data_IF_699354155404
#
_entry.id   IF_699354155404
#
_cell.length_a   1.000
_cell.length_b   1.000
_cell.length_c   1.000
_cell.angle_alpha   90.00
_cell.angle_beta   90.00
_cell.angle_gamma   90.00
#
_symmetry.space_group_name_H-M   'P 1'
#
loop_
_entity.id
_entity.type
_entity.pdbx_description
1 polymer ?
#
# COMPACT_ATOMS: atom_id res chain seq x y z
N UNK A 1 -16.37 -1.29 -7.25
CA UNK A 1 -16.85 -1.79 -8.30
C UNK A 1 -16.24 -3.34 -8.78
N UNK A 2 -16.56 -4.45 -9.39
CA UNK A 2 -15.91 -5.12 -9.65
C UNK A 2 -16.57 -5.44 -11.22
N UNK A 3 -15.54 -4.92 -12.22
CA UNK A 3 -15.55 -5.24 -13.72
C UNK A 3 -15.12 -6.75 -13.72
N UNK A 4 -16.16 -6.97 -15.07
CA UNK A 4 -15.20 -8.47 -15.26
C UNK A 4 -15.06 -8.59 -16.76
N UNK A 5 -13.91 -9.15 -17.15
CA UNK A 5 -13.52 -9.03 -18.29
C UNK A 5 -13.37 -10.50 -18.83
N UNK A 6 -13.82 -10.62 -20.09
CA UNK A 6 -14.23 -12.09 -20.80
C UNK A 6 -13.35 -11.89 -21.62
N UNK A 7 -12.22 -12.82 -21.40
CA UNK A 7 -11.44 -12.64 -22.92
C UNK A 7 -11.54 -14.22 -23.50
N UNK A 8 -11.61 -13.96 -25.22
CA UNK A 8 -11.97 -15.51 -25.94
C UNK A 8 -10.71 -15.36 -26.90
N UNK A 9 -10.41 -16.34 -27.05
CA UNK A 9 -9.34 -16.68 -28.09
C UNK A 9 -8.31 -17.46 -27.68
N UNK A 10 -8.47 -17.90 -26.52
CA UNK A 10 -7.79 -18.88 -26.28
C UNK A 10 -8.83 -20.26 -26.34
N UNK A 11 -8.03 -21.25 -25.98
CA UNK A 11 -8.75 -22.79 -25.98
C UNK A 11 -9.87 -23.04 -25.03
N UNK A 12 -9.87 -22.15 -23.91
CA UNK A 12 -11.05 -21.86 -23.31
C UNK A 12 -11.72 -20.17 -22.59
N UNK A 13 -12.54 -19.62 -22.79
CA UNK A 13 -12.83 -18.38 -22.44
C UNK A 13 -12.46 -18.49 -20.50
N UNK A 14 -11.77 -17.32 -20.47
CA UNK A 14 -11.47 -17.25 -19.10
C UNK A 14 -12.21 -15.68 -18.59
N UNK A 15 -12.89 -15.54 -17.60
CA UNK A 15 -13.10 -14.51 -16.86
C UNK A 15 -12.10 -14.07 -15.95
N UNK A 16 -12.06 -12.83 -15.87
CA UNK A 16 -11.04 -11.79 -15.56
C UNK A 16 -11.66 -11.00 -14.39
N UNK A 17 -11.27 -10.38 -13.31
CA UNK A 17 -11.92 -9.71 -12.54
C UNK A 17 -10.77 -7.83 -12.67
N UNK A 18 -11.48 -7.46 -13.50
CA UNK A 18 -10.83 -5.93 -13.84
C UNK A 18 -11.53 -4.96 -13.19
N UNK A 19 -11.38 -4.65 -11.59
CA UNK A 19 -12.36 -3.80 -10.92
C UNK A 19 -11.63 -2.79 -10.90
N UNK A 20 -12.20 -1.60 -10.80
CA UNK A 20 -11.52 -0.48 -10.33
C UNK A 20 -11.25 0.22 -8.93
N UNK A 21 -10.34 -0.89 -8.38
CA UNK A 21 -10.65 -0.46 -6.92
C UNK A 21 -8.89 -0.31 -6.84
N UNK A 22 -8.89 -0.36 -5.21
CA UNK A 22 -7.91 -0.22 -4.49
C UNK A 22 -6.67 -1.23 -5.07
N UNK A 23 -7.14 -2.08 -5.27
CA UNK A 23 -6.52 -3.62 -5.24
C UNK A 23 -5.84 -3.26 -7.08
N UNK A 24 -6.64 -3.03 -7.71
CA UNK A 24 -6.06 -2.86 -8.97
C UNK A 24 -5.51 -2.01 -9.43
N UNK A 25 -4.92 -0.99 -8.57
CA UNK A 25 -4.42 0.09 -8.70
C UNK A 25 -4.69 1.17 -8.25
N UNK A 26 -6.00 2.01 -8.66
CA UNK A 26 -6.33 3.17 -8.42
C UNK A 26 -6.59 3.57 -6.67
N UNK A 27 -6.43 5.22 -6.45
CA UNK A 27 -6.53 5.65 -5.30
C UNK A 27 -7.82 5.44 -5.09
N UNK A 28 -8.16 5.55 -3.56
CA UNK A 28 -10.13 5.36 -3.44
C UNK A 28 -10.55 6.58 -3.68
N UNK A 29 -9.93 7.61 -3.84
CA UNK A 29 -10.26 9.49 -4.26
C UNK A 29 -10.74 9.25 -5.47
N UNK A 30 -10.32 8.24 -6.68
CA UNK A 30 -10.84 8.37 -8.05
C UNK A 30 -11.94 7.12 -8.21
N UNK A 31 -12.75 6.54 -6.95
CA UNK A 31 -13.79 6.12 -6.95
C UNK A 31 -15.17 6.67 -7.24
N UNK A 32 -15.80 6.50 -8.69
CA UNK A 32 -17.02 7.26 -9.21
C UNK A 32 -17.33 6.24 -9.33
N UNK A 33 -18.91 6.46 -9.86
CA UNK A 33 -19.61 5.19 -11.04
C UNK A 33 -19.46 5.61 -12.34
N UNK A 34 -19.23 4.10 -12.52
CA UNK A 34 -18.48 4.10 -14.18
C UNK A 34 -20.09 4.02 -14.79
N UNK A 35 -19.99 5.44 -15.69
CA UNK A 35 -20.73 5.66 -16.86
C UNK A 35 -20.66 5.25 -18.15
N UNK A 36 -20.01 4.75 -18.87
CA UNK A 36 -19.33 3.90 -20.07
C UNK A 36 -17.86 3.40 -20.01
N UNK A 37 -18.17 1.78 -20.26
CA UNK A 37 -17.20 1.35 -21.01
C UNK A 37 -16.84 1.56 -22.74
N UNK A 38 -15.34 2.00 -22.67
CA UNK A 38 -15.61 2.20 -24.38
C UNK A 38 -14.23 1.06 -24.44
N UNK A 39 -14.07 0.26 -25.20
CA UNK A 39 -13.27 -0.66 -26.19
C UNK A 39 -12.20 0.25 -27.06
N UNK A 40 -11.30 -0.53 -27.26
CA UNK A 40 -10.25 0.28 -27.97
C UNK A 40 -9.20 -0.60 -27.96
N UNK A 41 -7.73 -0.63 -28.84
CA UNK A 41 -7.69 -1.56 -29.48
C UNK A 41 -6.33 -2.49 -28.26
N UNK A 42 -6.24 -1.77 -27.82
CA UNK A 42 -4.70 -2.72 -27.14
C UNK A 42 -5.33 -2.34 -25.47
N UNK A 43 -6.39 -1.61 -25.19
CA UNK A 43 -6.54 -1.14 -23.62
C UNK A 43 -8.52 -0.82 -23.67
N UNK A 44 -8.78 -1.05 -22.74
CA UNK A 44 -10.44 -0.29 -22.59
C UNK A 44 -10.54 1.34 -21.75
N UNK A 45 -11.36 1.82 -21.70
CA UNK A 45 -11.66 2.94 -20.66
C UNK A 45 -12.51 3.07 -20.09
N UNK A 46 -12.51 3.26 -19.33
CA UNK A 46 -13.48 3.97 -18.29
C UNK A 46 -13.99 5.17 -18.08
N UNK A 47 -14.89 5.34 -18.32
CA UNK A 47 -15.90 7.18 -18.17
C UNK A 47 -16.63 6.88 -16.71
N UNK A 48 -15.44 7.22 -15.31
CA UNK A 48 -15.74 7.72 -13.57
C UNK A 48 -16.62 8.88 -13.39
N UNK A 49 -17.60 8.57 -13.16
CA UNK A 49 -18.42 9.99 -13.00
C UNK A 49 -18.38 10.26 -11.20
N UNK A 50 -18.05 11.04 -10.71
CA UNK A 50 -18.28 11.37 -9.49
C UNK A 50 -18.95 12.62 -8.61
N UNK A 51 -19.57 13.29 -10.07
CA UNK A 51 -20.79 14.14 -9.47
C UNK A 51 -21.76 14.57 -8.52
N UNK A 52 -22.10 12.68 -8.21
CA UNK A 52 -23.16 12.22 -7.46
C UNK A 52 -22.42 11.78 -6.25
N UNK A 53 -20.80 11.76 -5.87
CA UNK A 53 -20.36 11.59 -5.25
C UNK A 53 -20.24 12.33 -3.64
N UNK A 54 -20.23 11.94 -2.96
CA UNK A 54 -19.79 13.00 -1.58
C UNK A 54 -18.45 12.85 -1.20
N UNK A 55 -17.84 13.64 -1.37
CA UNK A 55 -16.24 14.32 -0.89
C UNK A 55 -15.53 14.97 -1.57
N UNK A 56 -13.91 14.79 -2.10
CA UNK A 56 -13.00 15.13 -2.55
C UNK A 56 -12.76 14.15 -3.86
N UNK A 57 -13.90 13.43 -4.65
CA UNK A 57 -13.77 12.49 -5.48
C UNK A 57 -13.49 13.37 -6.70
N UNK A 58 -12.93 13.01 -8.30
CA UNK A 58 -13.06 13.71 -9.85
C UNK A 58 -13.78 13.12 -10.42
N UNK A 59 -14.56 13.50 -11.17
CA UNK A 59 -14.71 12.77 -12.38
C UNK A 59 -13.22 12.25 -13.15
N UNK A 60 -13.12 11.31 -13.94
CA UNK A 60 -11.76 11.05 -14.72
C UNK A 60 -12.30 9.87 -15.80
N UNK A 61 -11.09 9.83 -16.71
CA UNK A 61 -11.01 8.50 -17.44
C UNK A 61 -9.70 7.47 -17.14
N UNK A 62 -9.83 6.38 -17.16
CA UNK A 62 -9.57 5.44 -16.44
C UNK A 62 -8.76 4.40 -17.86
N UNK A 63 -7.50 4.25 -18.11
CA UNK A 63 -7.77 3.07 -18.94
C UNK A 63 -7.11 1.72 -18.52
N UNK A 64 -7.05 0.51 -18.67
CA UNK A 64 -6.78 -0.79 -18.47
C UNK A 64 -6.17 -1.95 -19.79
N UNK A 65 -5.22 -2.15 -19.50
CA UNK A 65 -4.66 -3.47 -20.34
C UNK A 65 -4.94 -4.57 -19.77
N UNK A 66 -5.50 -4.81 -19.25
CA UNK A 66 -6.18 -5.83 -18.16
C UNK A 66 -5.23 -6.52 -17.37
N UNK A 67 -4.32 -5.70 -16.71
CA UNK A 67 -3.70 -5.99 -15.93
C UNK A 67 -3.44 -4.74 -14.31
N UNK A 68 -3.54 -3.64 -15.09
CA UNK A 68 -3.51 -2.53 -13.88
C UNK A 68 -4.51 -0.83 -14.73
N UNK A 69 -4.92 -0.26 -14.26
CA UNK A 69 -5.40 0.58 -14.54
C UNK A 69 -4.66 2.17 -14.33
N UNK A 70 -4.81 2.72 -15.43
CA UNK A 70 -4.06 3.95 -15.45
C UNK A 70 -4.85 5.34 -15.57
N UNK A 71 -4.75 6.40 -14.73
CA UNK A 71 -5.64 7.20 -15.18
C UNK A 71 -5.15 8.00 -16.44
N UNK A 72 -5.70 8.69 -17.45
CA UNK A 72 -5.62 8.86 -18.83
C UNK A 72 -5.79 10.82 -18.52
N UNK A 73 -6.90 11.46 -17.86
CA UNK A 73 -7.23 12.57 -17.80
C UNK A 73 -8.28 12.31 -16.68
N UNK A 74 -8.14 13.94 -15.54
CA UNK A 74 -9.40 13.62 -14.01
C UNK A 74 -9.27 15.46 -14.24
N UNK A 75 -10.37 15.21 -13.99
CA UNK A 75 -11.83 16.61 -14.20
C UNK A 75 -10.73 17.84 -12.48
N UNK A 76 -10.50 19.10 -12.93
CA UNK A 76 -10.26 19.60 -11.49
C UNK A 76 -11.42 20.30 -10.32
N UNK A 77 -12.86 19.66 -10.83
CA UNK A 77 -13.87 19.92 -10.61
C UNK A 77 -14.47 18.79 -9.99
N UNK A 78 -14.89 18.58 -8.67
CA UNK A 78 -15.84 17.22 -8.14
C UNK A 78 -16.85 17.54 -8.79
N UNK A 79 -17.58 18.30 -9.21
CA UNK A 79 -18.99 18.28 -10.03
C UNK A 79 -19.32 18.23 -11.60
N UNK A 80 -18.28 18.17 -12.38
CA UNK A 80 -18.24 17.16 -13.61
C UNK A 80 -18.53 16.11 -13.96
N UNK A 81 -19.79 16.18 -14.51
CA UNK A 81 -20.71 14.91 -14.47
C UNK A 81 -20.20 14.57 -15.67
N UNK A 82 -20.14 12.91 -16.07
CA UNK A 82 -19.92 12.11 -17.15
C UNK A 82 -20.82 11.54 -17.78
N UNK A 83 -21.07 12.20 -19.20
CA UNK A 83 -22.53 11.49 -19.73
C UNK A 83 -22.33 10.48 -21.25
N UNK A 84 -20.91 10.58 -21.68
CA UNK A 84 -20.86 9.93 -22.82
C UNK A 84 -19.14 10.33 -23.30
N UNK A 85 -19.22 8.78 -24.02
CA UNK A 85 -17.49 9.08 -24.74
C UNK A 85 -17.94 7.90 -25.90
N UNK A 86 -17.09 8.06 -26.81
CA UNK A 86 -16.88 7.40 -28.63
C UNK A 86 -15.44 7.39 -28.53
N UNK A 87 -14.87 6.31 -29.62
CA UNK A 87 -13.49 6.23 -29.47
C UNK A 87 -13.62 6.47 -31.32
N UNK A 88 -13.17 7.14 -31.76
CA UNK A 88 -13.17 7.71 -33.15
C UNK A 88 -11.99 6.57 -33.90
N UNK A 89 -12.20 6.06 -34.93
CA UNK A 89 -11.13 5.08 -35.90
C UNK A 89 -10.30 5.84 -36.84
N UNK A 90 -10.95 6.88 -37.08
CA UNK A 90 -10.01 7.28 -38.63
C UNK A 90 -10.81 8.78 -38.78
N UNK A 91 -10.01 9.83 -38.69
CA UNK A 91 -8.40 9.19 -39.55
C UNK A 91 -7.59 9.80 -38.49
N UNK A 92 -7.97 9.86 -37.60
CA UNK A 92 -6.79 9.41 -36.30
C UNK A 92 -7.36 9.11 -35.33
N UNK A 93 -7.07 8.29 -34.28
CA UNK A 93 -7.89 7.66 -32.77
C UNK A 93 -8.12 8.35 -31.61
N UNK A 94 -9.28 9.29 -32.04
CA UNK A 94 -8.81 9.97 -30.83
C UNK A 94 -10.80 9.32 -29.55
N UNK A 95 -9.98 9.14 -28.05
CA UNK A 95 -11.11 9.12 -27.20
C UNK A 95 -11.71 10.52 -26.73
N UNK A 96 -12.92 10.84 -27.63
CA UNK A 96 -14.28 12.04 -27.20
C UNK A 96 -14.92 11.63 -26.52
N UNK A 97 -15.02 12.47 -25.20
CA UNK A 97 -15.72 12.59 -23.95
C UNK A 97 -16.57 13.78 -23.51
N UNK A 98 -17.41 13.65 -23.01
CA UNK A 98 -17.87 14.99 -22.14
C UNK A 98 -17.57 15.19 -20.35
N UNK A 99 -17.64 15.83 -20.36
CA UNK A 99 -17.42 16.07 -18.73
C UNK A 99 -17.85 17.61 -18.34
N UNK A 100 -18.76 17.65 -17.58
CA UNK A 100 -19.16 19.24 -16.94
C UNK A 100 -19.84 20.14 -18.42
N UNK A 101 -20.49 19.80 -19.41
CA UNK A 101 -20.89 20.19 -20.55
C UNK A 101 -19.82 20.46 -21.42
N UNK A 102 -18.73 20.14 -20.88
CA UNK A 102 -17.64 20.65 -22.10
C UNK A 102 -17.19 19.21 -22.55
N UNK A 103 -16.95 19.25 -24.23
CA UNK A 103 -15.96 17.76 -24.61
C UNK A 103 -14.35 18.11 -24.72
N UNK A 104 -13.86 17.20 -24.29
CA UNK A 104 -12.66 16.75 -24.18
C UNK A 104 -12.21 15.91 -25.32
N UNK A 105 -11.00 15.89 -25.87
CA UNK A 105 -10.42 15.03 -26.69
C UNK A 105 -9.02 14.09 -26.18
N UNK A 106 -8.98 12.83 -26.30
CA UNK A 106 -7.56 12.73 -25.61
C UNK A 106 -6.95 11.76 -27.56
N UNK A 107 -5.73 12.32 -27.67
CA UNK A 107 -5.25 11.44 -28.73
C UNK A 107 -4.59 9.96 -28.39
N UNK A 108 -5.23 8.97 -28.99
CA UNK A 108 -4.71 7.48 -28.78
C UNK A 108 -3.87 6.89 -29.96
N UNK A 109 -2.54 6.25 -29.63
CA UNK A 109 -1.99 5.81 -30.35
C UNK A 109 -2.37 4.22 -30.54
N UNK A 110 -2.10 3.84 -32.03
CA UNK A 110 -2.81 2.55 -32.71
C UNK A 110 -1.53 1.74 -32.36
N UNK A 111 -0.13 2.03 -31.85
CA UNK A 111 0.45 0.94 -31.68
C UNK A 111 1.24 1.49 -30.36
N UNK A 112 2.12 0.13 -30.38
CA UNK A 112 3.59 0.36 -28.87
C UNK A 112 4.34 1.28 -29.51
N UNK A 113 4.42 2.56 -29.34
CA UNK A 113 4.99 3.68 -29.98
C UNK A 113 5.93 4.32 -28.26
N UNK A 114 6.73 4.39 -27.86
CA UNK A 114 7.43 4.72 -26.56
C UNK A 114 7.60 6.52 -26.91
N UNK A 115 6.19 7.17 -26.20
CA UNK A 115 6.34 8.77 -26.65
C UNK A 115 8.02 8.81 -26.32
N UNK A 116 8.89 8.42 -25.72
CA UNK A 116 9.92 9.41 -26.10
C UNK A 116 10.55 9.47 -27.46
N UNK A 117 10.08 8.53 -28.46
CA UNK A 117 10.80 8.31 -29.87
C UNK A 117 9.73 9.04 -30.97
N UNK A 118 8.83 9.86 -30.11
CA UNK A 118 7.79 10.44 -30.79
C UNK A 118 8.53 11.96 -31.13
N UNK A 119 9.31 12.24 -32.24
CA UNK A 119 9.40 13.80 -31.70
C UNK A 119 8.25 15.13 -32.15
N UNK A 120 7.29 14.73 -32.32
CA UNK A 120 5.94 15.70 -32.44
C UNK A 120 5.33 15.35 -31.19
N UNK A 121 5.43 14.75 -30.31
CA UNK A 121 4.61 14.66 -28.74
C UNK A 121 4.79 15.99 -28.29
N UNK A 122 3.57 16.50 -28.04
CA UNK A 122 3.93 17.61 -26.90
C UNK A 122 3.54 17.32 -25.37
N UNK A 123 4.01 17.59 -24.73
CA UNK A 123 3.84 17.19 -23.29
C UNK A 123 3.43 18.50 -22.64
N UNK A 124 2.15 17.88 -21.50
CA UNK A 124 1.43 19.00 -20.62
C UNK A 124 2.65 20.10 -19.61
N UNK A 125 2.12 20.95 -19.53
CA UNK A 125 2.67 21.86 -18.96
C UNK A 125 3.24 21.33 -16.80
N UNK A 126 2.34 20.10 -16.71
CA UNK A 126 2.67 19.32 -15.49
C UNK A 126 1.82 18.34 -15.50
N UNK A 127 1.96 17.47 -14.57
CA UNK A 127 0.98 16.24 -14.44
C UNK A 127 1.29 16.21 -13.17
N UNK A 128 0.11 15.14 -12.54
CA UNK A 128 0.18 14.01 -11.08
C UNK A 128 0.26 12.91 -11.13
N UNK A 129 0.69 12.43 -10.57
CA UNK A 129 0.13 10.34 -10.68
C UNK A 129 0.89 10.30 -8.86
N UNK A 130 -0.25 10.01 -8.27
CA UNK A 130 -0.61 9.67 -7.12
C UNK A 130 -0.94 7.57 -6.87
N UNK A 131 -0.07 7.39 -5.76
CA UNK A 131 -0.22 5.83 -5.79
C UNK A 131 -1.41 5.13 -4.94
N UNK A 132 -2.18 4.13 -5.20
CA UNK A 132 -3.36 3.61 -4.32
C UNK A 132 -2.07 3.72 -3.18
N UNK A 133 -2.68 3.19 -2.01
CA UNK A 133 -2.35 3.48 -0.66
C UNK A 133 -1.83 2.07 -0.19
N UNK A 134 -0.54 1.69 -0.17
CA UNK A 134 -0.15 0.58 0.15
C UNK A 134 0.46 0.29 1.69
N UNK A 135 0.03 -0.87 2.28
CA UNK A 135 -0.14 -1.67 3.49
C UNK A 135 0.83 -2.99 3.30
N UNK A 136 1.47 -3.01 2.43
CA UNK A 136 2.26 -4.27 2.34
C UNK A 136 1.24 -5.64 2.51
N UNK A 137 0.33 -5.95 2.58
CA UNK A 137 -0.38 -6.73 2.49
C UNK A 137 -0.65 -6.97 4.17
N UNK A 138 -0.41 -6.16 4.96
CA UNK A 138 -0.40 -6.20 6.28
C UNK A 138 -1.10 -4.98 7.03
N UNK A 139 -2.68 -4.62 6.91
CA UNK A 139 -3.44 -3.32 7.66
C UNK A 139 -2.95 -3.79 9.38
N UNK A 140 -2.80 -4.71 9.68
CA UNK A 140 -2.75 -4.90 11.23
C UNK A 140 -1.60 -4.44 12.08
N UNK A 141 -0.47 -4.69 10.96
CA UNK A 141 0.84 -4.25 11.98
C UNK A 141 1.13 -3.18 11.02
N UNK A 142 2.46 -2.48 12.09
CA UNK A 142 2.86 -1.63 12.11
C UNK A 142 4.47 -1.49 11.27
N UNK A 143 4.93 -0.96 10.14
CA UNK A 143 5.56 -1.09 9.40
C UNK A 143 6.91 0.32 9.70
N UNK A 144 8.64 -0.07 9.61
CA UNK A 144 9.22 0.72 9.42
C UNK A 144 9.57 1.17 8.07
N UNK A 145 9.08 2.13 7.73
CA UNK A 145 9.56 2.72 6.42
C UNK A 145 10.86 3.68 6.25
N UNK A 146 11.94 3.26 5.77
CA UNK A 146 13.17 4.01 5.70
C UNK A 146 13.34 4.89 4.92
N UNK A 147 12.98 4.24 3.49
CA UNK A 147 13.31 5.47 2.35
C UNK A 147 12.27 4.96 0.73
N UNK A 148 12.53 5.92 0.34
CA UNK A 148 12.27 5.72 -0.90
C UNK A 148 13.37 6.06 -2.19
N UNK A 149 13.45 4.88 -2.89
CA UNK A 149 14.32 5.20 -4.00
C UNK A 149 13.49 5.65 -5.41
N UNK A 150 13.90 6.44 -5.58
CA UNK A 150 13.37 7.18 -6.96
C UNK A 150 14.96 6.78 -8.17
N UNK A 151 14.26 6.30 -9.66
CA UNK A 151 15.10 6.14 -10.60
C UNK A 151 14.41 6.85 -11.64
N UNK A 152 15.15 8.23 -11.75
CA UNK A 152 15.18 8.87 -12.92
C UNK A 152 15.90 8.99 -13.94
N UNK A 153 15.59 9.71 -15.08
CA UNK A 153 16.01 9.95 -16.65
C UNK A 153 16.08 11.32 -16.87
N UNK A 154 16.43 12.09 -17.59
CA UNK A 154 16.54 13.72 -18.07
C UNK A 154 15.96 14.44 -17.19
N UNK A 155 16.24 14.51 -15.40
CA UNK A 155 16.21 15.61 -15.36
C UNK A 155 17.20 16.81 -15.41
N UNK A 156 17.14 17.83 -15.55
CA UNK A 156 18.14 19.06 -15.95
C UNK A 156 17.18 19.96 -14.78
N UNK A 157 17.89 21.49 -14.81
CA UNK A 157 17.84 21.98 -14.26
C UNK A 157 16.23 23.07 -14.27
N UNK A 158 15.44 22.82 -15.23
CA UNK A 158 13.91 22.85 -15.76
C UNK A 158 12.71 22.04 -15.69
N UNK A 159 13.35 20.53 -16.12
CA UNK A 159 12.15 19.60 -15.45
C UNK A 159 12.49 19.29 -13.92
N UNK A 160 10.99 19.60 -13.06
CA UNK A 160 11.40 19.08 -12.06
C UNK A 160 10.19 18.01 -11.53
N UNK A 161 10.14 16.59 -10.84
CA UNK A 161 10.14 16.02 -10.09
C UNK A 161 9.90 16.27 -8.59
N UNK A 162 8.41 16.53 -7.94
CA UNK A 162 8.57 16.84 -6.57
C UNK A 162 7.90 15.34 -6.33
N UNK A 163 8.77 14.43 -5.53
CA UNK A 163 8.62 13.39 -4.66
C UNK A 163 7.88 13.57 -3.10
N UNK A 164 6.19 13.21 -3.11
CA UNK A 164 5.60 13.84 -2.29
C UNK A 164 4.74 12.24 -1.41
N UNK A 165 4.96 12.26 -0.06
CA UNK A 165 4.35 11.43 0.84
C UNK A 165 3.12 11.36 1.70
N UNK A 166 2.28 10.96 1.85
CA UNK A 166 1.55 10.92 3.44
C UNK A 166 1.07 9.62 4.08
N UNK A 167 0.77 9.40 5.28
CA UNK A 167 0.82 8.00 5.90
C UNK A 167 -0.38 7.73 6.91
N UNK A 168 -0.91 6.99 7.41
CA UNK A 168 -1.93 6.00 7.97
C UNK A 168 -2.98 7.05 7.66
N UNK A 169 -3.19 7.47 5.92
CA UNK A 169 -4.22 8.00 5.93
C UNK A 169 -5.15 9.21 6.92
N UNK A 170 -4.23 9.88 7.52
CA UNK A 170 -4.39 10.69 8.37
C UNK A 170 -5.05 12.67 7.53
N UNK A 171 -4.65 12.27 6.95
CA UNK A 171 -5.47 13.11 5.68
C UNK A 171 -5.85 12.34 4.57
N UNK A 172 -6.95 12.46 3.60
CA UNK A 172 -7.58 11.61 2.55
C UNK A 172 -7.66 12.49 1.31
N UNK A 173 -7.40 14.07 1.57
CA UNK A 173 -8.03 15.11 0.21
C UNK A 173 -6.73 14.98 -0.47
N UNK A 174 -7.39 14.73 -2.08
CA UNK A 174 -6.10 14.43 -3.07
C UNK A 174 -5.36 15.86 -2.89
N UNK A 175 -5.98 17.00 -3.08
CA UNK A 175 -4.96 18.09 -3.04
C UNK A 175 -4.29 18.59 -1.91
N UNK A 176 -4.50 18.54 -0.94
CA UNK A 176 -3.79 19.00 0.41
C UNK A 176 -2.90 17.68 1.50
N UNK A 177 -2.56 18.11 2.29
CA UNK A 177 -2.06 17.10 3.15
C UNK A 177 -0.62 15.90 2.61
N UNK A 178 -0.19 16.31 1.95
CA UNK A 178 1.16 15.72 1.40
C UNK A 178 2.43 16.58 1.51
N UNK A 179 3.56 15.35 2.22
CA UNK A 179 4.67 16.12 2.88
C UNK A 179 5.66 16.06 1.61
N UNK A 180 5.94 16.93 1.24
CA UNK A 180 7.25 17.30 0.50
C UNK A 180 8.40 16.10 0.53
N UNK A 181 8.76 15.09 0.23
CA UNK A 181 10.06 14.28 0.48
C UNK A 181 11.25 14.73 0.02
N UNK A 182 11.02 14.80 -1.42
CA UNK A 182 12.05 15.78 -2.39
C UNK A 182 11.93 16.28 -3.26
N UNK A 183 12.24 17.13 -4.28
CA UNK A 183 12.23 17.92 -5.34
C UNK A 183 13.84 17.12 -6.55
N UNK A 184 13.58 16.27 -7.29
CA UNK A 184 14.30 16.40 -8.62
C UNK A 184 14.38 17.52 -9.43
N UNK A 185 15.64 18.24 -9.12
CA UNK A 185 15.89 19.53 -10.43
C UNK A 185 17.61 19.67 -11.14
N UNK A 186 18.48 18.85 -10.67
CA UNK A 186 19.64 18.74 -11.21
C UNK A 186 19.86 17.19 -12.22
N UNK A 187 20.36 17.46 -12.96
CA UNK A 187 21.74 16.68 -13.97
C UNK A 187 22.30 15.67 -13.17
N UNK A 188 22.55 15.61 -11.88
CA UNK A 188 23.12 14.97 -11.27
C UNK A 188 22.12 13.42 -10.15
N UNK A 189 20.53 14.05 -10.56
CA UNK A 189 20.05 13.40 -10.24
C UNK A 189 19.21 11.97 -11.25
N UNK A 190 20.05 12.03 -11.78
CA UNK A 190 19.68 11.15 -13.01
C UNK A 190 20.20 9.68 -12.82
N UNK A 191 19.32 8.58 -12.22
CA UNK A 191 20.11 7.26 -12.04
C UNK A 191 18.85 7.24 -10.68
N UNK A 192 19.69 6.39 -9.84
CA UNK A 192 18.87 6.22 -8.50
C UNK A 192 19.18 7.38 -7.38
N UNK A 193 17.75 7.50 -6.94
CA UNK A 193 18.01 8.64 -5.84
C UNK A 193 17.52 7.64 -4.61
N UNK A 194 18.36 8.03 -3.74
CA UNK A 194 17.92 7.58 -1.78
C UNK A 194 16.94 8.61 -0.99
N UNK A 195 15.70 8.53 -1.06
CA UNK A 195 15.09 9.90 -0.37
C UNK A 195 14.54 9.35 1.42
N UNK A 196 15.49 9.53 1.97
CA UNK A 196 14.97 8.94 3.40
C UNK A 196 13.77 9.64 4.48
N UNK A 197 13.20 8.38 4.69
CA UNK A 197 11.39 8.69 5.61
C UNK A 197 12.39 9.10 7.01
N UNK A 198 11.40 9.71 7.57
CA UNK A 198 11.69 10.67 9.19
C UNK A 198 13.12 11.13 9.19
N UNK A 199 13.95 10.93 10.40
CA UNK A 199 15.36 12.08 10.91
C UNK A 199 16.15 10.48 10.45
N UNK A 200 16.25 10.28 9.61
CA UNK A 200 16.74 8.38 9.14
C UNK A 200 16.72 7.51 10.11
N UNK A 201 15.88 7.35 10.89
CA UNK A 201 15.61 6.05 11.64
C UNK A 201 14.71 5.38 10.92
N UNK A 202 14.18 6.28 9.70
CA UNK A 202 12.76 5.26 9.22
C UNK A 202 11.30 6.17 10.07
N UNK A 203 10.20 5.85 9.41
CA UNK A 203 9.18 6.65 9.74
C UNK A 203 8.05 5.08 10.49
N UNK A 204 7.12 4.71 11.30
CA UNK A 204 6.34 4.28 12.05
C UNK A 204 5.36 4.82 10.76
N UNK A 205 4.93 3.08 10.09
CA UNK A 205 3.33 4.04 9.15
C UNK A 205 2.48 2.15 9.12
N UNK A 206 1.54 2.35 9.63
CA UNK A 206 0.53 1.55 9.16
C UNK A 206 0.56 1.22 7.19
N UNK A 207 0.02 2.51 6.96
CA UNK A 207 0.14 2.83 5.14
C UNK A 207 0.56 3.68 4.93
N UNK A 208 1.00 3.80 3.37
CA UNK A 208 1.65 5.35 2.86
C UNK A 208 0.85 4.96 1.37
N UNK A 209 0.56 6.27 0.86
CA UNK A 209 0.70 6.53 -0.43
C UNK A 209 1.77 7.53 -0.93
N UNK A 210 2.09 7.81 -1.93
CA UNK A 210 2.77 8.29 -2.76
C UNK A 210 2.76 9.06 -4.29
N UNK A 211 2.90 10.33 -4.15
CA UNK A 211 2.10 11.26 -5.07
C UNK A 211 3.96 12.05 -5.66
N UNK A 212 3.76 11.74 -6.97
CA UNK A 212 4.69 12.72 -7.62
C UNK A 212 4.39 13.81 -8.67
N UNK A 213 4.32 14.98 -8.05
CA UNK A 213 4.38 16.33 -9.10
C UNK A 213 5.58 16.47 -10.36
N UNK A 214 5.13 16.28 -11.84
CA UNK A 214 6.02 16.39 -12.95
C UNK A 214 5.88 17.22 -13.21
N UNK A 215 7.15 18.14 -13.91
CA UNK A 215 6.70 19.49 -14.21
C UNK A 215 7.87 19.47 -15.44
N UNK A 216 7.04 19.99 -16.54
CA UNK A 216 8.42 19.79 -18.05
C UNK A 216 9.25 21.35 -18.53
N UNK A 217 8.81 22.36 -17.23
CA UNK A 217 9.49 23.56 -17.44
C UNK A 217 8.89 24.31 -18.68
N UNK A 218 9.84 25.15 -19.41
CA UNK A 218 9.56 26.11 -20.30
C UNK A 218 9.46 25.52 -21.87
N UNK A 219 9.62 24.04 -22.32
CA UNK A 219 9.75 23.46 -23.24
C UNK A 219 8.71 22.94 -23.80
N UNK A 220 7.78 22.49 -24.62
CA UNK A 220 6.90 21.82 -25.05
C UNK A 220 7.85 20.18 -25.22
N UNK A 221 8.30 20.35 -25.56
CA UNK A 221 9.48 18.90 -26.10
C UNK A 221 10.08 18.04 -25.08
N UNK A 222 10.27 18.92 -23.88
CA UNK A 222 10.84 17.95 -22.95
C UNK A 222 9.98 17.35 -21.99
N UNK A 223 10.54 16.73 -21.01
CA UNK A 223 9.56 16.26 -19.64
C UNK A 223 10.59 15.24 -18.99
N UNK A 224 10.36 15.44 -17.37
CA UNK A 224 11.36 14.51 -16.69
C UNK A 224 10.81 12.73 -16.98
N UNK A 225 11.61 12.14 -17.20
CA UNK A 225 11.06 10.59 -16.62
C UNK A 225 11.19 9.52 -15.63
N UNK A 226 10.50 9.14 -14.90
CA UNK A 226 10.60 8.53 -13.69
C UNK A 226 10.29 7.13 -14.39
N UNK A 227 11.27 6.51 -13.99
CA UNK A 227 10.96 4.91 -14.57
C UNK A 227 10.46 3.55 -13.57
N UNK A 228 10.98 4.22 -12.65
CA UNK A 228 10.44 3.64 -10.66
C UNK A 228 10.24 3.71 -9.45
N UNK A 229 9.65 3.89 -8.80
CA UNK A 229 9.70 4.02 -7.56
C UNK A 229 9.02 3.05 -6.39
N UNK A 230 10.72 2.85 -5.32
CA UNK A 230 10.19 1.46 -4.75
C UNK A 230 10.78 2.05 -3.31
N UNK A 231 9.23 1.62 -2.57
CA UNK A 231 9.48 1.46 -1.10
C UNK A 231 10.66 0.72 -0.31
N UNK A 232 11.34 1.08 0.50
CA UNK A 232 12.12 0.58 1.55
C UNK A 232 11.91 0.44 2.37
N UNK A 233 11.09 -0.75 3.31
CA UNK A 233 10.48 -0.75 4.52
C UNK A 233 11.05 -2.14 5.30
N UNK A 234 10.65 -2.45 6.37
CA UNK A 234 10.74 -3.38 7.18
C UNK A 234 9.21 -3.57 7.98
N UNK A 235 9.15 -4.84 8.07
CA UNK A 235 7.80 -4.82 8.54
C UNK A 235 8.22 -5.33 10.36
N UNK A 236 7.46 -4.55 11.26
CA UNK A 236 7.52 -4.50 12.28
C UNK A 236 6.94 -5.90 13.09
N UNK A 237 7.09 -6.93 13.89
CA UNK A 237 6.72 -7.70 14.38
C UNK A 237 7.00 -6.98 15.87
N UNK A 238 5.47 -7.13 16.66
CA UNK A 238 5.41 -6.79 18.25
C UNK A 238 6.44 -7.14 19.02
N UNK A 239 7.02 -6.64 19.41
CA UNK A 239 8.68 -7.38 20.51
C UNK A 239 7.76 -8.33 21.96
N UNK A 240 7.77 -9.15 21.25
CA UNK A 240 6.81 -10.36 22.39
C UNK A 240 8.45 -10.77 23.43
N UNK A 241 8.14 -10.26 24.58
CA UNK A 241 8.69 -10.56 25.53
C UNK A 241 8.87 -11.61 26.15
N UNK A 242 9.79 -12.43 26.47
CA UNK A 242 9.46 -13.89 27.25
C UNK A 242 10.28 -14.24 28.61
N UNK A 243 9.91 -15.27 29.31
CA UNK A 243 10.65 -15.22 30.34
C UNK A 243 10.57 -16.74 30.87
N UNK A 244 11.94 -17.39 30.84
CA UNK A 244 12.54 -18.62 31.15
C UNK A 244 12.87 -18.68 32.57
N UNK A 245 12.03 -19.57 33.45
CA UNK A 245 12.40 -19.83 34.57
C UNK A 245 12.06 -21.44 35.05
N UNK A 246 12.62 -22.40 35.96
CA UNK A 246 13.16 -23.15 36.40
C UNK A 246 12.05 -23.45 37.76
N UNK A 247 10.97 -24.11 38.01
CA UNK A 247 10.50 -24.68 38.77
C UNK A 247 10.85 -25.66 39.36
N UNK A 248 10.86 -25.62 40.47
CA UNK A 248 11.30 -27.24 41.43
C UNK A 248 9.71 -27.16 42.16
N UNK A 249 9.29 -28.21 41.88
CA UNK A 249 8.26 -28.78 42.98
C UNK A 249 8.39 -29.48 43.49
N UNK A 250 8.50 -29.37 44.99
CA UNK A 250 8.14 -30.03 45.74
C UNK A 250 7.21 -29.95 47.00
N UNK A 251 6.78 -30.72 48.14
CA UNK A 251 6.21 -31.07 48.90
C UNK A 251 6.42 -29.74 50.36
N UNK A 252 7.20 -28.82 49.44
CA UNK A 252 7.62 -27.78 50.73
C UNK A 252 6.56 -26.35 50.71
N UNK A 253 5.92 -26.37 52.03
CA UNK A 253 4.93 -25.31 51.65
C UNK A 253 3.42 -25.66 51.43
N UNK A 254 2.92 -26.71 52.38
CA UNK A 254 1.37 -26.46 52.51
C UNK A 254 0.57 -26.97 51.48
N UNK A 255 0.94 -27.51 50.38
CA UNK A 255 0.46 -28.03 49.15
C UNK A 255 0.82 -29.31 49.17
N UNK A 256 0.45 -30.25 48.54
CA UNK A 256 1.12 -31.43 48.03
C UNK A 256 1.71 -31.19 46.65
N UNK A 257 2.96 -32.07 46.38
CA UNK A 257 3.56 -31.64 44.95
C UNK A 257 2.77 -32.39 43.64
N UNK A 258 1.59 -33.13 44.34
CA UNK A 258 0.86 -33.78 43.20
C UNK A 258 -0.08 -32.88 42.60
N UNK A 259 -0.53 -31.88 43.51
CA UNK A 259 -1.49 -31.04 43.52
C UNK A 259 -0.63 -29.44 42.74
N UNK A 260 0.41 -29.16 42.77
CA UNK A 260 0.92 -27.93 42.24
C UNK A 260 1.32 -28.65 40.68
N UNK A 261 1.89 -29.85 40.48
CA UNK A 261 2.34 -30.38 38.95
C UNK A 261 1.15 -30.76 38.16
N UNK A 262 -0.26 -31.30 38.97
CA UNK A 262 -1.47 -30.84 38.11
C UNK A 262 -2.19 -29.52 37.62
N UNK A 263 -1.97 -28.55 38.75
CA UNK A 263 -2.10 -27.18 38.29
C UNK A 263 -1.38 -26.89 37.28
N UNK A 264 -0.35 -27.35 37.36
CA UNK A 264 1.22 -26.90 36.76
C UNK A 264 0.37 -27.01 34.79
N UNK A 265 0.60 -28.36 34.92
CA UNK A 265 -0.09 -28.99 33.59
C UNK A 265 -1.19 -28.75 32.87
N UNK A 266 -2.01 -28.61 33.50
CA UNK A 266 -3.58 -28.18 33.43
C UNK A 266 -3.37 -26.40 32.29
N UNK A 267 -2.22 -25.60 33.54
CA UNK A 267 -2.29 -24.78 32.78
C UNK A 267 -1.15 -24.46 31.35
N UNK A 268 -0.61 -24.79 31.48
CA UNK A 268 0.09 -25.17 29.84
C UNK A 268 -0.73 -26.25 28.87
N UNK A 269 -1.66 -26.93 29.26
CA UNK A 269 -2.60 -27.19 28.52
C UNK A 269 -3.94 -26.49 28.08
N UNK A 270 -4.54 -25.71 29.14
CA UNK A 270 -5.45 -24.83 29.05
C UNK A 270 -5.27 -23.90 27.92
N UNK A 271 -3.99 -23.59 27.29
CA UNK A 271 -3.49 -22.30 26.03
C UNK A 271 -4.08 -21.00 27.07
N UNK A 272 -4.37 -21.18 27.85
CA UNK A 272 -5.16 -19.63 28.51
C UNK A 272 -4.23 -18.84 28.66
N UNK A 273 -4.69 -17.19 28.65
CA UNK A 273 -3.69 -15.93 28.95
C UNK A 273 -3.85 -16.19 30.76
N UNK A 274 -2.48 -16.06 31.43
CA UNK A 274 -2.69 -16.22 32.62
C UNK A 274 -1.96 -15.18 32.77
N UNK A 275 -1.96 -14.19 34.17
CA UNK A 275 -1.72 -12.94 34.70
C UNK A 275 0.46 -13.74 35.16
N UNK A 276 0.92 -12.67 34.93
CA UNK A 276 2.43 -13.28 35.33
C UNK A 276 2.96 -12.10 35.77
N UNK A 277 3.01 -12.33 37.43
CA UNK A 277 3.60 -11.12 38.27
C UNK A 277 4.76 -10.77 38.39
N UNK A 278 5.93 -9.83 37.51
CA UNK A 278 6.84 -9.71 37.75
C UNK A 278 7.39 -8.89 38.61
N UNK A 279 7.92 -9.44 39.84
CA UNK A 279 8.64 -8.69 40.83
C UNK A 279 9.48 -8.56 40.73
N UNK A 280 10.28 -7.16 40.66
CA UNK A 280 11.43 -6.44 40.29
C UNK A 280 12.14 -5.66 41.91
N UNK A 281 13.00 -5.09 42.31
CA UNK A 281 13.43 -4.69 43.79
C UNK A 281 12.63 -3.34 43.75
N UNK A 282 12.47 -2.81 42.97
CA UNK A 282 11.79 -1.44 43.14
C UNK A 282 9.95 -1.61 42.35
N UNK A 283 9.78 -2.61 41.26
CA UNK A 283 8.27 -2.59 40.67
C UNK A 283 8.10 -3.80 40.65
N UNK A 284 6.37 -4.11 40.82
CA UNK A 284 5.33 -5.06 40.51
C UNK A 284 5.12 -4.74 39.39
N UNK A 285 5.19 -5.76 37.90
CA UNK A 285 4.34 -5.61 36.58
C UNK A 285 4.27 -6.83 36.39
N UNK A 286 2.53 -6.48 36.60
CA UNK A 286 1.21 -7.92 35.66
C UNK A 286 1.80 -7.86 34.57
N UNK A 287 2.04 -8.69 33.95
CA UNK A 287 2.47 -9.32 32.33
C UNK A 287 1.30 -10.20 32.40
N UNK A 288 0.34 -10.27 30.93
CA UNK A 288 -0.27 -11.76 30.51
C UNK A 288 0.30 -12.10 29.81
N UNK A 289 0.84 -13.13 30.27
CA UNK A 289 1.42 -14.75 29.48
C UNK A 289 0.39 -15.90 28.73
N UNK A 290 1.24 -16.38 28.11
CA UNK A 290 0.65 -18.01 27.98
C UNK A 290 1.90 -19.00 28.13
N UNK A 291 1.87 -19.75 29.02
CA UNK A 291 2.87 -20.89 29.38
C UNK A 291 2.99 -22.05 28.71
N UNK A 292 4.57 -21.88 28.11
CA UNK A 292 4.84 -23.35 26.95
C UNK A 292 5.96 -24.37 28.19
N UNK A 293 5.74 -25.51 28.04
CA UNK A 293 6.96 -26.34 28.56
C UNK A 293 7.49 -26.76 27.88
N UNK A 294 9.19 -26.15 27.27
CA UNK A 294 10.15 -26.37 26.27
C UNK A 294 10.94 -27.51 26.40
N UNK A 295 11.32 -28.44 27.69
CA UNK A 295 11.61 -29.51 27.16
C UNK A 295 10.73 -30.96 28.50
N UNK A 296 11.02 -31.79 28.23
CA UNK A 296 10.38 -33.25 28.92
C UNK A 296 10.30 -32.93 30.35
N UNK A 297 9.51 -33.29 31.08
CA UNK A 297 9.54 -33.13 32.67
C UNK A 297 10.12 -34.45 33.16
N UNK A 298 10.95 -34.13 34.06
CA UNK A 298 11.97 -34.82 35.23
C UNK A 298 10.99 -35.64 35.97
N UNK A 299 10.39 -36.48 36.02
CA UNK A 299 9.54 -36.80 37.15
C UNK A 299 10.07 -37.95 37.50
N UNK A 300 10.34 -38.16 39.25
CA UNK A 300 10.39 -38.91 40.06
C UNK A 300 8.99 -39.44 40.24
N UNK A 301 8.76 -41.17 40.06
CA UNK A 301 7.98 -42.14 39.74
C UNK A 301 7.19 -42.11 41.30
N UNK A 302 8.66 -41.82 42.22
CA UNK A 302 7.69 -41.63 43.75
C UNK A 302 7.93 -40.19 44.14
N UNK A 303 6.63 -40.02 44.45
CA UNK A 303 6.28 -38.32 45.29
C UNK A 303 6.05 -37.45 44.27
N UNK A 304 6.04 -37.18 42.95
CA UNK A 304 5.60 -36.56 42.12
C UNK A 304 6.48 -35.15 42.27
N UNK A 305 7.92 -35.05 42.68
CA UNK A 305 8.70 -34.23 42.70
C UNK A 305 9.33 -34.25 41.87
N UNK A 306 9.70 -32.66 40.96
CA UNK A 306 10.64 -32.80 39.63
C UNK A 306 11.07 -31.59 38.96
N UNK A 307 11.94 -31.24 38.32
CA UNK A 307 12.12 -30.06 37.81
C UNK A 307 11.36 -29.65 36.63
N UNK A 308 10.86 -28.14 36.82
CA UNK A 308 10.22 -27.92 34.98
C UNK A 308 10.55 -26.60 34.88
N UNK A 309 11.57 -27.19 33.68
CA UNK A 309 11.25 -25.87 32.45
C UNK A 309 10.72 -25.51 32.21
N UNK A 310 10.45 -23.82 31.87
CA UNK A 310 8.92 -23.37 31.62
C UNK A 310 8.91 -22.05 31.02
N UNK A 311 8.25 -21.50 29.84
CA UNK A 311 8.85 -20.40 28.88
C UNK A 311 7.24 -19.75 29.24
N UNK A 312 7.21 -18.73 29.50
CA UNK A 312 6.14 -17.83 30.02
C UNK A 312 6.68 -16.86 28.62
N UNK A 313 5.47 -16.75 27.14
CA UNK A 313 5.64 -15.65 26.82
C UNK A 313 4.14 -14.57 26.32
N UNK A 314 4.58 -13.39 26.50
CA UNK A 314 3.97 -12.01 26.90
C UNK A 314 2.96 -12.55 25.39
N UNK A 315 1.34 -11.99 25.43
CA UNK A 315 0.37 -11.67 24.61
C UNK A 315 0.26 -10.31 24.29
#
# INVERSE_FOLDING_TARGET
LDVKMYQTGQSRATISRAGLNQRDGLPNEYIGEIMYLIEGYDEFYALVDSSQSIGTTTSGVYASNGRYWRNLWIDVSTEGAMTSGILTTSPSVLLLFDCGSTTYKIPIQRTFQNPKKDSTYTYAASAVHISPWFDADTAVYDKLAKAINTYAKDITANETVAIKYRTNKTNTDIATGWTTLDTLNTSGENGQNEEKLGTNAGEVIETIQLRLDLARGGTTTLAPDVQAVVLAYQKLIDQIWSWSFRLIIDDLHNTKAKQKAENLITAIESQTIIPFIFRQADSTETKYVKLFSPQGTSETGNFYMGDYVLIAVEI
#
